data_IF_515565630953
#
_entry.id   IF_515565630953
#
_cell.length_a   1.000
_cell.length_b   1.000
_cell.length_c   1.000
_cell.angle_alpha   90.00
_cell.angle_beta   90.00
_cell.angle_gamma   90.00
#
_symmetry.space_group_name_H-M   'P 1'
#
loop_
_entity.id
_entity.type
_entity.pdbx_description
1 polymer ?
#
# COMPACT_ATOMS: atom_id res chain seq x y z
N UNK A 1 -13.19 -11.38 -60.38
CA UNK A 1 -12.54 -10.47 -59.05
C UNK A 1 -13.04 -11.92 -57.54
N UNK A 2 -12.13 -12.30 -56.95
CA UNK A 2 -11.84 -13.46 -56.67
C UNK A 2 -11.44 -12.62 -54.92
N UNK A 3 -12.49 -12.86 -54.65
CA UNK A 3 -12.71 -12.00 -52.91
C UNK A 3 -11.76 -13.16 -51.79
N UNK A 4 -10.59 -13.05 -51.37
CA UNK A 4 -10.03 -13.45 -50.13
C UNK A 4 -10.53 -12.87 -49.07
N UNK A 5 -12.06 -13.94 -47.75
CA UNK A 5 -11.88 -13.14 -46.91
C UNK A 5 -11.43 -13.73 -45.87
N UNK A 6 -10.02 -13.18 -45.34
CA UNK A 6 -9.07 -13.62 -44.42
C UNK A 6 -9.85 -13.31 -43.19
N UNK A 7 -10.11 -14.26 -42.37
CA UNK A 7 -10.50 -14.64 -40.75
C UNK A 7 -9.61 -14.08 -40.09
N UNK A 8 -9.96 -13.15 -39.36
CA UNK A 8 -8.90 -12.54 -38.51
C UNK A 8 -8.70 -13.80 -37.07
N UNK A 9 -7.43 -14.18 -36.40
CA UNK A 9 -7.70 -15.17 -35.17
C UNK A 9 -8.38 -14.75 -34.14
N UNK A 10 -9.66 -15.28 -33.32
CA UNK A 10 -10.21 -14.77 -32.19
C UNK A 10 -9.08 -14.61 -31.21
N UNK A 11 -8.52 -13.52 -30.35
CA UNK A 11 -7.57 -13.84 -29.43
C UNK A 11 -8.51 -14.42 -28.16
N UNK A 12 -8.20 -15.04 -27.56
CA UNK A 12 -8.70 -15.79 -26.49
C UNK A 12 -8.54 -15.05 -25.27
N UNK A 13 -8.68 -14.02 -24.20
CA UNK A 13 -8.47 -13.83 -23.01
C UNK A 13 -7.83 -14.91 -21.89
N UNK A 14 -6.34 -15.18 -22.17
CA UNK A 14 -6.10 -15.71 -20.95
C UNK A 14 -6.66 -15.17 -19.65
N UNK A 15 -6.77 -15.91 -19.01
CA UNK A 15 -7.36 -15.13 -17.57
C UNK A 15 -6.03 -15.99 -17.04
N UNK A 16 -5.10 -14.67 -16.83
CA UNK A 16 -4.22 -14.71 -15.55
C UNK A 16 -4.90 -14.85 -14.33
N UNK A 17 -5.14 -16.15 -13.49
CA UNK A 17 -5.59 -16.64 -12.10
C UNK A 17 -4.22 -16.00 -11.71
N UNK A 18 -4.48 -14.92 -11.07
CA UNK A 18 -3.57 -13.82 -9.94
C UNK A 18 -3.48 -15.33 -8.76
N UNK A 19 -2.22 -15.51 -8.47
CA UNK A 19 -1.93 -16.38 -7.52
C UNK A 19 -1.84 -15.67 -6.19
N UNK A 20 -3.43 -16.56 -5.52
CA UNK A 20 -3.52 -15.98 -4.00
C UNK A 20 -2.34 -16.27 -2.82
N UNK A 21 -1.45 -17.18 -3.31
CA UNK A 21 -0.45 -17.69 -2.90
C UNK A 21 0.35 -16.89 -1.62
N UNK A 22 -0.01 -15.79 -2.46
CA UNK A 22 1.76 -14.52 -1.60
C UNK A 22 1.42 -13.71 -0.89
N UNK A 23 0.89 -14.44 0.13
CA UNK A 23 0.98 -14.16 2.01
C UNK A 23 2.72 -13.76 2.17
N UNK A 24 3.61 -14.47 1.25
CA UNK A 24 4.50 -14.43 1.89
C UNK A 24 5.61 -13.75 0.86
N UNK A 25 5.31 -13.00 -0.16
CA UNK A 25 6.43 -11.64 -0.93
C UNK A 25 6.01 -10.49 0.19
N UNK A 26 4.30 -10.39 0.57
CA UNK A 26 4.18 -9.39 1.11
C UNK A 26 4.56 -9.62 2.60
N UNK A 27 4.89 -10.53 3.20
CA UNK A 27 5.81 -10.88 4.13
C UNK A 27 7.30 -10.42 4.15
N UNK A 28 7.87 -10.70 2.82
CA UNK A 28 9.33 -10.20 2.56
C UNK A 28 9.37 -9.15 2.48
N UNK A 29 8.79 -7.72 2.15
CA UNK A 29 8.66 -6.84 1.80
C UNK A 29 8.63 -6.30 3.83
N UNK A 30 8.27 -6.50 4.70
CA UNK A 30 7.82 -5.99 6.33
C UNK A 30 9.18 -6.10 7.07
N UNK A 31 10.32 -7.17 6.58
CA UNK A 31 11.16 -7.27 7.59
C UNK A 31 12.63 -6.60 7.29
N UNK A 32 12.68 -5.51 7.25
CA UNK A 32 14.01 -4.53 7.94
C UNK A 32 13.39 -4.44 9.39
N UNK A 33 13.89 -5.52 10.08
CA UNK A 33 14.14 -5.25 11.67
C UNK A 33 14.57 -3.98 12.20
N UNK A 34 14.92 -2.88 11.08
CA UNK A 34 15.30 -1.23 11.98
C UNK A 34 14.15 -0.71 12.41
N UNK A 35 13.11 -1.02 11.92
CA UNK A 35 12.05 -0.03 12.02
C UNK A 35 10.90 -1.25 13.32
N UNK A 36 11.49 -2.49 13.21
CA UNK A 36 10.84 -3.45 14.24
C UNK A 36 11.40 -3.49 15.62
N UNK A 37 12.02 -2.11 16.13
CA UNK A 37 12.19 -2.27 17.45
C UNK A 37 11.55 -2.10 18.26
N UNK A 38 10.76 -3.11 18.85
CA UNK A 38 9.88 -3.43 19.71
C UNK A 38 10.45 -2.75 21.16
N UNK A 39 10.07 -1.37 21.48
CA UNK A 39 10.27 -0.45 22.01
C UNK A 39 11.11 0.76 21.86
N UNK A 40 11.16 1.85 20.58
CA UNK A 40 10.95 2.89 19.82
C UNK A 40 10.13 3.08 19.44
N UNK A 41 9.42 3.53 19.31
CA UNK A 41 8.19 3.99 18.35
C UNK A 41 8.94 5.30 17.02
N UNK A 42 9.88 4.37 16.12
CA UNK A 42 9.97 5.38 14.80
C UNK A 42 8.78 6.28 14.52
N UNK A 43 9.02 7.20 14.36
CA UNK A 43 8.11 8.27 13.83
C UNK A 43 8.15 7.99 12.62
N UNK A 44 6.80 8.04 11.61
CA UNK A 44 6.79 7.64 10.26
C UNK A 44 5.62 8.67 9.70
N UNK A 45 6.18 9.05 8.23
CA UNK A 45 5.54 9.31 7.26
C UNK A 45 4.53 8.53 6.39
N UNK A 46 3.49 8.98 6.64
CA UNK A 46 2.43 8.61 5.00
C UNK A 46 2.36 9.34 4.27
N UNK A 47 2.53 8.47 2.58
CA UNK A 47 2.89 8.63 1.57
C UNK A 47 1.20 8.24 0.74
N UNK A 48 1.02 9.03 0.14
CA UNK A 48 -0.59 9.45 -0.58
C UNK A 48 -0.34 9.88 -1.78
N UNK A 49 -0.40 8.85 -2.68
CA UNK A 49 -0.68 9.77 -4.16
C UNK A 49 0.57 10.70 -4.48
N UNK A 50 1.79 10.80 -4.05
CA UNK A 50 2.70 11.34 -4.02
C UNK A 50 2.76 13.01 -2.90
N UNK A 51 1.78 12.97 -1.91
CA UNK A 51 2.00 13.36 -0.71
C UNK A 51 1.77 13.07 0.38
N UNK A 52 2.81 13.68 1.62
CA UNK A 52 2.73 12.98 2.81
C UNK A 52 1.15 13.28 3.29
N UNK A 53 0.78 12.38 4.04
CA UNK A 53 -0.38 13.01 4.96
C UNK A 53 0.15 13.89 6.37
N UNK A 54 -0.47 15.02 6.00
CA UNK A 54 -0.35 15.82 7.13
C UNK A 54 -1.52 16.81 8.10
N UNK A 55 -1.32 16.35 9.38
CA UNK A 55 -2.37 16.98 10.39
C UNK A 55 -2.36 18.28 10.58
N UNK A 56 -2.98 19.24 10.61
CA UNK A 56 -2.45 20.69 11.58
C UNK A 56 -3.15 20.93 12.71
N UNK A 57 -2.39 21.88 13.50
CA UNK A 57 -2.52 22.58 14.71
C UNK A 57 -4.29 22.61 15.12
N UNK A 58 -4.94 23.50 13.82
CA UNK A 58 -6.28 23.77 13.83
C UNK A 58 -6.99 22.46 13.39
N UNK A 59 -6.06 21.00 13.43
CA UNK A 59 -7.44 19.92 13.06
C UNK A 59 -7.31 19.71 11.52
N UNK A 60 -7.19 20.63 10.57
CA UNK A 60 -7.23 20.07 9.13
C UNK A 60 -6.29 19.18 9.13
N UNK A 61 -6.90 17.97 8.18
CA UNK A 61 -6.29 17.15 7.14
C UNK A 61 -5.76 17.82 6.07
N UNK A 62 -4.55 17.38 5.60
CA UNK A 62 -4.39 17.69 4.19
C UNK A 62 -3.03 16.50 3.73
N UNK A 63 -2.44 17.24 2.65
CA UNK A 63 -1.54 16.34 1.92
C UNK A 63 -0.39 17.34 1.58
N UNK A 64 1.10 17.50 1.56
CA UNK A 64 2.44 17.88 1.88
C UNK A 64 3.01 17.17 0.82
N UNK A 65 3.99 18.40 0.17
CA UNK A 65 4.75 17.54 -0.80
C UNK A 65 6.76 17.76 -0.40
N UNK A 66 6.44 18.71 0.90
CA UNK A 66 7.43 18.70 2.11
C UNK A 66 7.61 18.02 3.03
N UNK A 67 9.11 17.27 2.74
CA UNK A 67 9.61 15.89 2.89
C UNK A 67 9.87 16.59 4.73
N UNK A 68 9.71 17.23 4.99
CA UNK A 68 10.68 17.92 6.64
C UNK A 68 9.44 18.38 6.99
N UNK A 69 8.24 18.17 6.95
CA UNK A 69 6.98 18.64 7.44
C UNK A 69 6.98 17.89 8.79
N UNK A 70 6.70 18.37 10.12
CA UNK A 70 6.79 17.89 11.57
C UNK A 70 4.87 17.65 11.87
N UNK A 71 4.36 18.17 10.61
CA UNK A 71 2.98 17.65 10.90
C UNK A 71 2.43 16.47 10.23
N UNK A 72 3.66 15.98 9.23
CA UNK A 72 3.58 14.75 8.66
C UNK A 72 3.74 13.32 9.52
N UNK A 73 4.77 13.88 10.69
CA UNK A 73 5.25 12.84 11.27
C UNK A 73 3.82 11.81 12.12
N UNK A 74 3.99 10.75 12.40
CA UNK A 74 2.50 9.55 13.10
C UNK A 74 3.81 8.96 14.18
N UNK A 75 2.97 8.63 15.49
CA UNK A 75 3.21 7.51 15.83
C UNK A 75 2.15 6.64 16.10
N UNK A 76 2.35 5.29 15.18
CA UNK A 76 0.71 4.52 15.58
C UNK A 76 0.50 3.85 16.74
N UNK A 77 -0.66 3.93 17.18
CA UNK A 77 -0.35 2.96 18.54
C UNK A 77 -1.44 1.81 18.33
N UNK A 78 -1.30 0.14 18.24
CA UNK A 78 -1.81 -0.89 18.34
C UNK A 78 -2.79 -0.88 19.45
N UNK A 79 -4.18 -0.93 19.33
CA UNK A 79 -4.76 -0.67 20.68
C UNK A 79 -5.79 -1.90 21.05
N UNK A 80 -5.49 -3.23 20.09
CA UNK A 80 -6.66 -3.90 20.55
C UNK A 80 -5.96 -5.38 19.68
N UNK A 81 -5.84 -6.21 21.39
CA UNK A 81 -5.79 -7.66 20.96
C UNK A 81 -6.74 -8.41 19.93
N UNK A 82 -7.01 -9.15 18.84
CA UNK A 82 -8.07 -9.56 17.92
C UNK A 82 -8.86 -10.33 18.74
N UNK A 83 -10.09 -10.07 19.24
CA UNK A 83 -11.12 -10.59 19.61
C UNK A 83 -11.31 -11.88 18.82
N UNK A 84 -11.57 -13.12 19.07
CA UNK A 84 -11.56 -14.26 18.63
C UNK A 84 -13.04 -14.54 19.18
N UNK A 85 -14.03 -14.24 18.55
CA UNK A 85 -15.33 -14.58 18.91
C UNK A 85 -15.62 -16.32 18.70
N UNK A 86 -16.16 -17.11 20.12
CA UNK A 86 -16.30 -19.01 19.23
C UNK A 86 -17.99 -18.35 19.51
#
# INVERSE_FOLDING_TARGET
MVSVVTMAPMYSPQMEIEDMSDSSKRNARSANPSSIAAGTVDKIKILIHGRFLQILRNGTVDGTQDENSDDSEFKIFLSTIPKVYF
#
